data_IF_949541823394
#
_entry.id   IF_949541823394
#
_cell.length_a   1.000
_cell.length_b   1.000
_cell.length_c   1.000
_cell.angle_alpha   90.00
_cell.angle_beta   90.00
_cell.angle_gamma   90.00
#
_symmetry.space_group_name_H-M   'P 1'
#
loop_
_entity.id
_entity.type
_entity.pdbx_description
1 polymer ?
#
# COMPACT_ATOMS: atom_id res chain seq x y z
N UNK A 1 -14.84 26.31 -2.03
CA UNK A 1 -14.03 27.59 -1.38
C UNK A 1 -12.28 26.69 -1.60
N UNK A 2 -11.32 27.67 -2.03
CA UNK A 2 -10.25 27.31 -1.88
C UNK A 2 -9.59 27.07 -0.90
N UNK A 3 -8.62 26.02 -0.60
CA UNK A 3 -7.89 26.06 0.71
C UNK A 3 -6.48 26.79 0.56
N UNK A 4 -6.15 27.84 1.74
CA UNK A 4 -5.04 29.01 1.77
C UNK A 4 -4.15 28.81 2.42
N UNK A 5 -3.58 29.89 2.48
CA UNK A 5 -2.18 29.69 3.71
C UNK A 5 -2.62 29.76 4.76
N UNK A 6 -3.79 30.85 5.15
CA UNK A 6 -4.17 30.09 6.56
C UNK A 6 -4.69 29.19 7.33
N UNK A 7 -5.43 28.67 6.17
CA UNK A 7 -6.07 27.11 6.23
C UNK A 7 -5.01 25.97 6.50
N UNK A 8 -4.01 26.00 6.02
CA UNK A 8 -2.90 25.36 6.06
C UNK A 8 -2.18 25.81 7.47
N UNK A 9 -1.69 26.59 7.69
CA UNK A 9 -0.99 27.11 9.13
C UNK A 9 -1.81 26.60 10.22
N UNK A 10 -3.63 26.96 10.08
CA UNK A 10 -4.49 26.21 11.21
C UNK A 10 -4.38 24.80 11.15
N UNK A 11 -4.33 24.11 10.14
CA UNK A 11 -4.32 22.51 10.29
C UNK A 11 -3.34 21.87 10.76
N UNK A 12 -1.82 22.63 10.31
CA UNK A 12 -0.25 22.34 11.27
C UNK A 12 -0.79 22.84 12.80
N UNK A 13 -1.58 23.79 13.18
CA UNK A 13 -1.54 24.30 14.73
C UNK A 13 -2.65 22.88 15.21
N UNK A 14 -3.69 22.69 14.35
CA UNK A 14 -4.72 21.53 15.06
C UNK A 14 -3.67 20.30 15.37
N UNK A 15 -3.09 19.38 14.22
CA UNK A 15 -2.41 19.02 14.05
C UNK A 15 -0.89 18.71 15.16
N UNK A 16 -0.90 19.95 15.65
CA UNK A 16 -0.09 20.23 17.01
C UNK A 16 -0.18 19.70 17.95
N UNK A 17 -1.70 20.29 18.36
CA UNK A 17 -2.66 20.08 19.44
C UNK A 17 -3.13 18.70 19.68
N UNK A 18 -3.26 17.99 18.34
CA UNK A 18 -3.58 16.48 18.62
C UNK A 18 -2.23 15.68 19.28
N UNK A 19 -0.77 15.97 18.62
CA UNK A 19 0.10 15.01 19.24
C UNK A 19 0.48 16.10 20.74
N UNK A 20 -0.02 16.90 20.90
CA UNK A 20 0.39 17.27 22.53
C UNK A 20 -0.34 16.59 23.37
N UNK A 21 -1.80 16.40 22.68
CA UNK A 21 -2.49 15.65 23.52
C UNK A 21 -2.48 13.84 23.44
N UNK A 22 -1.28 13.67 23.24
CA UNK A 22 -0.87 12.41 22.52
C UNK A 22 -1.76 11.13 21.92
N UNK A 23 -2.51 12.59 20.70
CA UNK A 23 -3.15 11.51 20.41
C UNK A 23 -3.13 10.83 19.00
N UNK A 24 -2.89 9.66 18.48
CA UNK A 24 -2.11 9.20 17.38
C UNK A 24 -3.07 9.65 16.24
N UNK A 25 -4.46 9.57 16.18
CA UNK A 25 -5.24 10.29 14.70
C UNK A 25 -6.44 11.15 15.62
N UNK A 26 -6.81 11.91 14.73
CA UNK A 26 -8.12 13.03 14.87
C UNK A 26 -9.19 12.06 15.42
N UNK A 27 -9.82 10.99 14.02
CA UNK A 27 -10.68 9.74 14.65
C UNK A 27 -10.00 8.37 15.03
N UNK A 28 -10.81 7.96 16.40
CA UNK A 28 -10.13 6.45 16.77
C UNK A 28 -9.57 6.06 15.39
N UNK A 29 -9.08 4.51 15.72
CA UNK A 29 -9.08 3.08 14.60
C UNK A 29 -10.00 2.56 14.91
N UNK A 30 -10.97 2.36 14.02
CA UNK A 30 -11.90 1.35 14.18
C UNK A 30 -12.05 0.14 13.73
N UNK A 31 -12.20 -0.88 14.35
CA UNK A 31 -12.51 -2.43 13.87
C UNK A 31 -13.44 -2.54 12.79
N UNK A 32 -13.71 -2.69 11.61
CA UNK A 32 -13.96 -3.27 10.55
C UNK A 32 -15.08 -4.63 11.02
N UNK A 33 -16.21 -4.53 11.46
CA UNK A 33 -17.02 -6.12 12.16
C UNK A 33 -17.09 -6.99 11.25
N UNK A 34 -17.27 -6.38 9.59
CA UNK A 34 -16.44 -7.44 8.35
C UNK A 34 -15.75 -7.32 7.56
N UNK A 35 -14.15 -7.51 7.46
CA UNK A 35 -13.62 -7.50 6.28
C UNK A 35 -13.75 -7.42 4.85
N UNK A 36 -14.83 -8.54 4.71
CA UNK A 36 -14.96 -9.35 3.58
C UNK A 36 -16.35 -7.84 3.07
N UNK A 37 -17.41 -7.85 3.99
CA UNK A 37 -18.14 -6.80 3.35
C UNK A 37 -18.10 -5.64 3.30
N UNK A 38 -17.51 -5.51 1.70
CA UNK A 38 -17.04 -4.15 1.07
C UNK A 38 -18.06 -2.89 1.18
N UNK A 39 -19.40 -3.44 0.66
CA UNK A 39 -20.45 -2.63 0.01
C UNK A 39 -20.95 -1.61 1.61
N UNK A 40 -20.83 -2.46 2.42
CA UNK A 40 -21.80 -2.32 3.49
C UNK A 40 -21.03 -2.29 4.61
N UNK A 41 -20.38 -2.60 5.25
CA UNK A 41 -19.20 -3.20 6.81
C UNK A 41 -20.33 -2.58 7.58
N UNK A 42 -21.08 -1.66 7.81
CA UNK A 42 -21.70 -0.87 9.11
C UNK A 42 -23.35 -1.69 8.98
N UNK A 43 -23.45 -1.87 7.67
CA UNK A 43 -25.55 -1.60 7.79
C UNK A 43 -25.79 -0.40 7.04
N UNK A 44 -24.92 0.81 6.92
CA UNK A 44 -25.37 2.21 6.78
C UNK A 44 -26.13 1.99 5.76
N UNK A 45 -26.99 2.65 5.16
CA UNK A 45 -27.08 3.46 3.60
C UNK A 45 -26.16 4.54 2.75
N UNK A 46 -25.45 3.81 1.53
CA UNK A 46 -24.68 4.26 0.94
C UNK A 46 -25.30 5.74 0.14
N UNK A 47 -24.60 6.43 0.67
CA UNK A 47 -25.04 7.95 0.39
C UNK A 47 -24.38 8.72 -1.31
N UNK A 48 -23.89 7.71 -1.76
CA UNK A 48 -24.07 8.13 -3.43
C UNK A 48 -24.14 6.90 -4.25
N UNK A 49 -25.57 6.86 -4.60
CA UNK A 49 -25.70 5.64 -5.82
C UNK A 49 -25.19 5.68 -6.86
N UNK A 50 -24.71 4.27 -7.95
CA UNK A 50 -24.26 4.11 -9.15
C UNK A 50 -24.66 5.32 -10.61
N UNK A 51 -25.66 6.36 -9.52
CA UNK A 51 -25.99 7.58 -10.70
C UNK A 51 -25.55 8.75 -10.62
N UNK A 52 -24.46 8.65 -9.95
CA UNK A 52 -23.38 9.95 -9.45
C UNK A 52 -24.12 11.39 -8.64
N UNK A 53 -25.29 11.25 -7.92
CA UNK A 53 -26.13 11.69 -7.10
C UNK A 53 -25.63 11.59 -5.83
N UNK A 54 -25.48 12.63 -5.13
CA UNK A 54 -25.11 12.76 -3.73
C UNK A 54 -26.77 12.82 -3.02
N UNK A 55 -26.68 12.03 -2.16
CA UNK A 55 -27.67 11.92 -1.67
C UNK A 55 -27.43 12.86 -0.18
N UNK A 56 -28.77 13.48 0.45
CA UNK A 56 -28.05 14.75 1.70
C UNK A 56 -27.92 13.72 2.88
N UNK A 57 -28.04 12.46 2.80
CA UNK A 57 -27.30 11.96 4.10
C UNK A 57 -26.02 11.07 3.37
N UNK A 58 -24.93 11.24 2.62
CA UNK A 58 -23.50 11.23 2.52
C UNK A 58 -22.97 10.80 3.69
N UNK A 59 -22.23 9.33 3.74
CA UNK A 59 -21.20 8.92 4.96
C UNK A 59 -20.22 10.22 4.72
N UNK A 60 -19.54 11.07 3.56
CA UNK A 60 -18.61 11.92 4.14
C UNK A 60 -19.59 13.58 4.68
N UNK A 61 -20.98 13.94 4.82
CA UNK A 61 -21.57 14.38 5.52
C UNK A 61 -21.63 14.39 7.10
N UNK A 62 -22.31 13.05 6.91
CA UNK A 62 -22.68 12.61 8.52
C UNK A 62 -21.79 11.68 9.26
N UNK A 63 -21.28 10.87 8.45
CA UNK A 63 -20.22 10.09 8.82
C UNK A 63 -18.51 10.97 9.85
N UNK A 64 -17.44 10.23 8.95
CA UNK A 64 -16.01 10.60 9.28
C UNK A 64 -15.62 12.11 9.61
N UNK A 65 -16.09 12.67 8.72
CA UNK A 65 -15.28 14.07 8.42
C UNK A 65 -16.03 15.19 9.11
N UNK A 66 -17.23 15.38 10.31
CA UNK A 66 -18.14 15.62 11.05
C UNK A 66 -17.62 15.24 12.24
N UNK A 67 -16.34 14.14 12.31
CA UNK A 67 -16.18 13.76 14.03
C UNK A 67 -14.45 14.46 13.66
N UNK A 68 -14.37 15.05 12.85
CA UNK A 68 -12.20 15.43 12.73
C UNK A 68 -12.89 16.83 12.78
N UNK A 69 -11.56 17.68 13.87
CA UNK A 69 -11.34 18.65 13.73
C UNK A 69 -11.66 19.63 12.25
N UNK A 70 -12.31 20.82 12.67
CA UNK A 70 -12.75 21.41 11.06
C UNK A 70 -11.54 21.56 10.37
N UNK A 71 -10.31 21.82 10.82
CA UNK A 71 -9.35 22.09 9.72
C UNK A 71 -8.93 20.95 9.18
N UNK A 72 -8.87 20.16 9.95
CA UNK A 72 -8.41 18.61 9.44
C UNK A 72 -9.21 18.11 7.65
N UNK A 73 -10.64 18.29 8.98
CA UNK A 73 -12.16 17.94 7.79
C UNK A 73 -11.85 18.76 6.24
N UNK A 74 -11.17 20.55 6.30
CA UNK A 74 -11.35 20.88 5.28
C UNK A 74 -9.78 20.74 4.51
N UNK A 75 -9.20 20.37 4.75
CA UNK A 75 -8.09 19.72 4.21
C UNK A 75 -8.39 18.44 3.66
N UNK A 76 -9.27 17.85 4.01
CA UNK A 76 -9.14 16.35 3.69
C UNK A 76 -10.58 16.83 2.22
N UNK A 77 -11.39 17.10 2.30
CA UNK A 77 -12.42 17.79 1.54
C UNK A 77 -11.54 18.52 0.16
N UNK A 78 -10.33 19.63 0.56
CA UNK A 78 -9.27 20.11 -0.15
C UNK A 78 -9.04 18.99 -1.36
N UNK A 79 -8.20 17.89 -0.53
CA UNK A 79 -7.74 16.83 -1.39
C UNK A 79 -8.51 16.26 -2.32
N UNK A 80 -9.82 15.48 -1.86
CA UNK A 80 -10.84 15.09 -2.44
C UNK A 80 -11.22 15.84 -3.96
N UNK A 81 -11.42 17.49 -3.50
CA UNK A 81 -11.71 17.80 -4.66
C UNK A 81 -11.12 18.32 -5.60
N UNK A 82 -9.47 18.13 -5.44
CA UNK A 82 -8.16 17.88 -6.08
C UNK A 82 -8.72 16.39 -6.99
N UNK A 83 -8.59 15.49 -6.26
CA UNK A 83 -8.89 14.10 -7.21
C UNK A 83 -10.18 14.09 -7.93
N UNK A 84 -11.14 15.08 -7.52
CA UNK A 84 -12.26 14.68 -8.56
C UNK A 84 -12.17 15.57 -9.72
N UNK A 85 -11.41 16.45 -9.94
CA UNK A 85 -11.03 16.97 -11.23
C UNK A 85 -10.14 15.74 -12.17
N UNK A 86 -10.32 14.82 -12.02
CA UNK A 86 -9.53 13.72 -13.00
C UNK A 86 -10.77 13.00 -13.06
N UNK A 87 -11.00 11.88 -14.30
CA UNK A 87 -11.58 11.02 -14.10
C UNK A 87 -11.53 9.86 -13.55
N UNK A 88 -10.19 9.57 -13.34
CA UNK A 88 -10.11 7.97 -12.60
C UNK A 88 -10.23 8.74 -11.41
N UNK A 89 -9.39 9.63 -10.52
CA UNK A 89 -9.94 9.77 -9.24
C UNK A 89 -11.02 10.06 -9.01
N UNK A 90 -11.81 10.81 -9.67
CA UNK A 90 -13.16 10.73 -9.81
C UNK A 90 -13.33 9.40 -9.26
N UNK A 91 -13.44 8.21 -9.71
CA UNK A 91 -13.71 6.60 -9.89
C UNK A 91 -13.40 6.28 -8.44
N UNK A 92 -11.65 6.46 -8.28
CA UNK A 92 -11.33 6.26 -7.00
C UNK A 92 -12.10 6.18 -5.56
N UNK A 93 -12.49 8.02 -5.86
CA UNK A 93 -13.33 8.62 -4.74
C UNK A 93 -14.93 7.35 -4.64
N UNK A 94 -15.11 7.15 -5.70
CA UNK A 94 -16.60 6.29 -5.38
C UNK A 94 -16.52 5.52 -5.12
N UNK A 95 -15.37 4.40 -5.43
CA UNK A 95 -15.28 3.05 -4.52
C UNK A 95 -14.90 3.58 -3.51
N UNK A 96 -13.87 4.44 -3.24
CA UNK A 96 -13.51 4.73 -1.33
C UNK A 96 -14.90 4.93 -0.74
N UNK A 97 -16.18 5.78 -1.03
CA UNK A 97 -17.14 5.90 -0.30
C UNK A 97 -17.89 4.64 -0.53
N UNK A 98 -17.98 3.86 -1.32
CA UNK A 98 -18.63 2.67 -1.36
C UNK A 98 -18.07 1.67 -0.33
N UNK A 99 -16.74 1.66 -0.44
CA UNK A 99 -16.16 1.06 0.43
C UNK A 99 -15.55 1.24 1.88
N UNK A 100 -16.48 2.54 2.46
CA UNK A 100 -16.83 3.18 3.35
C UNK A 100 -14.91 4.00 4.12
N UNK A 101 -14.23 3.74 2.76
CA UNK A 101 -12.92 4.15 3.12
C UNK A 101 -12.75 5.93 4.01
N UNK A 102 -11.70 6.00 4.75
CA UNK A 102 -11.55 6.91 5.77
C UNK A 102 -10.28 7.52 4.76
N UNK A 103 -10.54 9.04 4.31
CA UNK A 103 -8.76 9.55 4.77
C UNK A 103 -8.72 10.53 5.88
N UNK A 104 -7.41 10.08 6.24
CA UNK A 104 -7.29 10.79 7.78
C UNK A 104 -5.66 11.35 8.05
N UNK A 105 -5.37 12.21 9.43
CA UNK A 105 -4.31 12.36 9.29
C UNK A 105 -3.91 11.62 10.76
N UNK A 106 -2.70 11.11 10.88
CA UNK A 106 -1.95 10.42 11.71
C UNK A 106 -0.50 10.43 11.53
N UNK A 107 -0.23 10.84 12.81
CA UNK A 107 0.90 10.90 13.18
C UNK A 107 2.11 9.58 13.66
N UNK A 108 2.51 9.61 11.79
CA UNK A 108 3.83 8.52 12.19
C UNK A 108 5.17 8.49 12.53
N UNK A 109 5.59 9.06 13.40
CA UNK A 109 6.89 9.82 13.65
C UNK A 109 8.23 8.62 13.73
N UNK A 110 8.45 9.17 12.60
CA UNK A 110 10.19 8.55 11.92
C UNK A 110 9.34 7.76 11.05
N UNK A 111 8.31 7.77 10.39
CA UNK A 111 7.62 7.36 9.14
C UNK A 111 8.07 8.31 7.93
N UNK A 112 8.69 8.09 6.58
CA UNK A 112 9.27 9.27 6.22
C UNK A 112 7.89 9.19 4.21
N UNK A 113 7.21 7.81 4.73
CA UNK A 113 6.00 8.49 3.76
C UNK A 113 5.02 9.26 3.82
N UNK A 114 4.75 9.77 2.99
CA UNK A 114 3.42 10.88 2.84
C UNK A 114 2.05 10.32 2.99
N UNK A 115 1.76 9.24 2.88
CA UNK A 115 0.69 8.37 3.10
C UNK A 115 1.14 7.03 2.88
N UNK A 116 0.19 5.93 3.82
CA UNK A 116 -0.29 4.69 3.49
C UNK A 116 -1.70 4.58 3.40
N UNK A 117 -2.42 3.23 3.12
CA UNK A 117 -3.30 2.78 3.37
C UNK A 117 -3.51 1.56 4.02
N UNK A 118 -4.30 1.26 4.91
CA UNK A 118 -4.69 0.21 6.23
C UNK A 118 -5.64 -0.41 5.01
N UNK A 119 -5.12 -1.63 4.91
CA UNK A 119 -6.65 -2.33 4.54
C UNK A 119 -7.61 -3.28 5.68
N UNK A 120 -6.76 -3.55 6.83
CA UNK A 120 -7.67 -3.62 8.47
C UNK A 120 -8.25 -2.07 8.76
N UNK A 121 -8.57 -1.58 8.59
CA UNK A 121 -9.20 -0.30 8.92
C UNK A 121 -9.62 0.53 7.59
N UNK A 122 -9.74 0.67 6.49
CA UNK A 122 -10.07 0.68 5.39
C UNK A 122 -9.75 2.58 5.65
N UNK A 123 -8.39 3.02 6.02
CA UNK A 123 -8.19 4.29 6.36
C UNK A 123 -6.82 4.66 5.40
N UNK A 124 -6.79 5.67 4.54
CA UNK A 124 -6.05 6.39 3.75
C UNK A 124 -5.02 7.28 5.13
N UNK A 125 -3.86 7.10 5.34
CA UNK A 125 -3.61 7.84 6.32
C UNK A 125 -2.45 9.04 5.78
N UNK A 126 -2.85 10.41 6.03
CA UNK A 126 -1.23 11.24 5.82
C UNK A 126 -0.67 11.26 7.09
N UNK A 127 0.56 11.11 6.20
CA UNK A 127 1.11 11.40 7.80
C UNK A 127 1.34 13.03 8.32
N UNK A 128 0.57 12.96 9.40
CA UNK A 128 0.81 14.31 10.24
C UNK A 128 2.30 14.53 10.90
N UNK A 129 3.16 13.26 11.03
CA UNK A 129 4.23 14.11 11.15
C UNK A 129 5.63 13.92 10.10
N UNK A 130 5.42 13.70 8.95
CA UNK A 130 6.33 13.30 7.77
C UNK A 130 6.19 14.84 7.14
N UNK A 131 7.30 14.38 6.16
CA UNK A 131 7.13 15.55 4.88
C UNK A 131 6.47 16.27 4.22
N UNK A 132 5.30 16.05 4.76
CA UNK A 132 3.78 16.59 4.32
C UNK A 132 3.66 17.99 5.13
N UNK A 133 4.08 17.90 5.93
CA UNK A 133 3.97 19.10 6.73
C UNK A 133 5.46 20.14 6.57
N UNK A 134 6.27 19.94 5.92
CA UNK A 134 7.21 20.50 5.48
C UNK A 134 7.31 21.43 4.38
N UNK A 135 6.14 21.20 3.90
CA UNK A 135 6.05 21.39 2.43
C UNK A 135 5.68 23.50 2.42
N UNK A 136 6.12 24.06 1.73
CA UNK A 136 6.45 25.62 1.54
C UNK A 136 4.95 26.62 1.57
N UNK A 137 3.88 25.84 0.99
CA UNK A 137 2.91 26.49 0.60
C UNK A 137 1.81 25.23 0.65
N UNK A 138 0.20 25.81 0.96
CA UNK A 138 -0.63 25.49 0.86
C UNK A 138 -1.19 24.65 -0.77
N UNK A 139 -0.55 25.24 -1.47
CA UNK A 139 -1.19 24.87 -2.87
C UNK A 139 -0.40 23.58 -3.08
N UNK A 140 1.06 23.53 -2.68
CA UNK A 140 2.15 22.46 -2.67
C UNK A 140 1.43 21.32 -1.88
N UNK A 141 1.19 21.33 -0.20
CA UNK A 141 0.85 20.75 0.48
C UNK A 141 -0.50 20.06 -0.05
N UNK A 142 -1.53 20.26 -0.73
CA UNK A 142 -2.79 19.94 -0.95
C UNK A 142 -2.12 18.64 -2.50
N UNK A 143 -1.15 19.37 -3.25
CA UNK A 143 -0.88 18.83 -4.52
C UNK A 143 -0.51 17.77 -4.34
N UNK A 144 0.89 17.36 -3.41
CA UNK A 144 1.45 16.63 -2.88
C UNK A 144 0.49 15.24 -2.04
N UNK A 145 -0.44 15.98 -0.99
CA UNK A 145 -1.16 14.94 -0.61
C UNK A 145 -2.28 14.53 -1.73
N UNK A 146 -2.46 14.97 -1.88
CA UNK A 146 -3.68 14.31 -3.12
C UNK A 146 -2.85 13.63 -4.32
N UNK A 147 -1.82 14.04 -4.94
CA UNK A 147 -0.84 12.65 -5.61
C UNK A 147 -0.84 11.17 -5.29
N UNK A 148 0.08 11.47 -3.55
CA UNK A 148 0.03 10.11 -2.79
C UNK A 148 -1.74 9.56 -2.41
N UNK A 149 -2.54 10.54 -2.09
CA UNK A 149 -3.68 10.18 -1.77
C UNK A 149 -4.37 9.21 -3.11
N UNK A 150 -4.04 9.28 -3.98
CA UNK A 150 -4.33 8.82 -5.18
C UNK A 150 -3.78 7.42 -5.20
N UNK A 151 -2.30 6.92 -5.12
CA UNK A 151 -1.86 6.04 -4.92
C UNK A 151 -2.06 5.19 -4.05
N UNK A 152 -2.87 5.61 -3.12
CA UNK A 152 -3.25 4.94 -1.52
C UNK A 152 -4.52 4.09 -1.99
N UNK A 153 -5.57 4.94 -2.97
CA UNK A 153 -6.56 4.69 -3.34
C UNK A 153 -6.89 3.70 -4.11
N UNK A 154 -5.52 3.29 -5.04
CA UNK A 154 -4.93 2.56 -6.24
C UNK A 154 -4.78 0.99 -4.84
N UNK A 155 -4.39 1.11 -4.19
CA UNK A 155 -4.04 -0.06 -2.67
C UNK A 155 -5.77 -0.24 -2.40
N UNK A 156 -6.20 0.67 -2.30
CA UNK A 156 -8.03 0.46 -1.94
C UNK A 156 -8.37 -0.53 -2.60
N UNK A 157 -8.29 -0.24 -4.21
CA UNK A 157 -8.63 -0.94 -4.86
C UNK A 157 -8.46 -2.74 -5.34
N UNK A 158 -7.42 -2.64 -4.94
CA UNK A 158 -6.58 -3.90 -4.54
C UNK A 158 -7.30 -4.77 -3.50
N UNK A 159 -7.24 -3.58 -2.46
CA UNK A 159 -7.78 -4.50 -1.28
C UNK A 159 -9.21 -5.21 -1.36
N UNK A 160 -9.92 -4.35 -2.36
CA UNK A 160 -11.88 -4.08 -2.84
C UNK A 160 -11.18 -5.81 -3.91
N UNK A 161 -10.36 -5.98 -4.71
CA UNK A 161 -10.39 -6.92 -5.22
C UNK A 161 -10.52 -8.45 -4.89
N UNK A 162 -9.71 -8.10 -3.69
CA UNK A 162 -9.44 -9.50 -3.20
C UNK A 162 -10.33 -9.88 -2.06
N UNK A 163 -10.90 -9.02 -1.90
CA UNK A 163 -11.86 -9.12 -0.70
C UNK A 163 -11.72 -8.89 0.89
N UNK A 164 -10.64 -8.02 0.88
CA UNK A 164 -10.69 -7.14 2.00
C UNK A 164 -9.91 -7.94 3.43
N UNK A 165 -8.70 -7.43 3.33
CA UNK A 165 -7.77 -7.40 5.00
C UNK A 165 -6.37 -7.82 3.79
N UNK A 166 -5.07 -7.07 4.25
CA UNK A 166 -3.81 -7.54 3.27
C UNK A 166 -3.91 -7.83 2.24
N UNK A 167 -4.55 -7.73 0.68
CA UNK A 167 -4.82 -7.81 -0.08
C UNK A 167 -4.09 -9.16 -0.37
N UNK A 168 -4.58 -10.52 -0.04
CA UNK A 168 -4.41 -11.99 -0.46
C UNK A 168 -3.22 -12.33 -0.04
N UNK A 169 -2.23 -11.25 0.53
CA UNK A 169 -0.81 -12.27 0.87
C UNK A 169 -0.97 -12.26 1.96
N UNK A 170 -0.16 -12.99 2.68
CA UNK A 170 -0.29 -14.09 3.98
C UNK A 170 1.00 -14.54 4.52
N UNK A 171 1.08 -15.15 5.43
CA UNK A 171 2.15 -16.23 6.06
C UNK A 171 2.23 -17.40 5.48
N UNK A 172 1.29 -17.97 4.73
CA UNK A 172 0.92 -19.04 3.95
C UNK A 172 2.23 -18.98 2.34
N UNK A 173 1.29 -17.85 2.02
CA UNK A 173 2.17 -17.28 0.60
C UNK A 173 3.85 -17.41 0.45
N UNK A 174 3.96 -18.46 -0.46
CA UNK A 174 5.40 -18.43 -0.88
C UNK A 174 6.30 -17.02 -1.12
N UNK A 175 7.51 -16.99 -0.70
CA UNK A 175 7.94 -15.37 -0.86
C UNK A 175 8.30 -14.62 -2.46
N UNK A 176 8.43 -16.00 -3.27
CA UNK A 176 8.45 -15.07 -4.67
C UNK A 176 7.23 -14.38 -5.25
N UNK A 177 5.96 -15.23 -4.40
CA UNK A 177 4.80 -14.75 -5.10
C UNK A 177 4.26 -13.25 -4.35
N UNK A 178 4.57 -13.30 -3.22
CA UNK A 178 4.89 -11.78 -2.11
C UNK A 178 5.25 -10.56 -2.98
N UNK A 179 6.99 -11.44 -2.95
CA UNK A 179 7.63 -10.23 -4.16
C UNK A 179 6.98 -9.90 -5.18
N UNK A 180 6.40 -10.39 -6.07
CA UNK A 180 6.30 -10.02 -7.56
C UNK A 180 4.74 -9.32 -7.09
N UNK A 181 3.71 -9.93 -6.68
CA UNK A 181 2.26 -9.70 -6.08
C UNK A 181 2.57 -8.09 -5.29
N UNK A 182 3.29 -7.87 -4.67
CA UNK A 182 3.77 -6.58 -4.25
C UNK A 182 4.15 -5.62 -5.12
N UNK A 183 5.42 -6.17 -6.12
CA UNK A 183 5.66 -5.28 -7.37
C UNK A 183 5.07 -4.62 -8.25
N UNK A 184 3.50 -5.50 -8.65
CA UNK A 184 3.00 -4.86 -9.34
C UNK A 184 1.72 -4.25 -8.82
N UNK A 185 1.28 -4.38 -7.25
CA UNK A 185 0.40 -3.67 -7.07
C UNK A 185 1.02 -2.03 -7.13
N UNK A 186 2.72 -2.21 -6.47
CA UNK A 186 2.93 -0.70 -6.23
C UNK A 186 2.97 0.20 -7.79
N UNK A 187 3.73 -0.76 -8.66
CA UNK A 187 3.62 -0.63 -10.21
C UNK A 187 1.94 0.10 -10.74
N UNK A 188 0.93 -0.43 -10.38
CA UNK A 188 0.07 -0.43 -10.74
C UNK A 188 -0.32 0.97 -9.82
N UNK A 189 -0.11 1.38 -8.29
CA UNK A 189 -0.61 2.85 -7.99
C UNK A 189 -0.01 3.62 -8.23
N UNK A 190 1.41 3.52 -8.74
CA UNK A 190 2.12 4.38 -9.40
C UNK A 190 1.65 5.08 -10.94
N UNK A 191 1.36 3.96 -11.52
CA UNK A 191 0.73 4.48 -12.75
C UNK A 191 -0.99 5.15 -12.53
N UNK A 192 -1.71 4.43 -11.77
CA UNK A 192 -2.72 5.00 -11.56
C UNK A 192 -2.82 6.28 -10.39
N UNK A 193 -1.84 7.11 -9.95
CA UNK A 193 -1.44 8.12 -9.44
C UNK A 193 -0.88 9.15 -10.56
N UNK A 194 0.04 8.41 -11.22
CA UNK A 194 0.38 9.37 -12.58
C UNK A 194 -0.61 10.08 -13.45
N UNK A 195 -1.50 8.72 -13.80
CA UNK A 195 -2.56 9.16 -14.31
C UNK A 195 -3.44 10.26 -14.04
N UNK A 196 -4.12 10.19 -13.03
CA UNK A 196 -4.68 11.39 -11.85
C UNK A 196 -3.79 12.18 -12.20
N UNK A 197 -2.73 12.59 -12.10
CA UNK A 197 -1.62 13.87 -11.85
C UNK A 197 -2.07 14.62 -13.35
N UNK A 198 -2.24 13.57 -14.40
CA UNK A 198 -2.21 14.01 -15.72
C UNK A 198 -3.67 14.22 -16.17
N UNK A 199 -4.44 13.63 -15.81
CA UNK A 199 -5.50 14.51 -15.98
C UNK A 199 -6.32 15.64 -15.38
N UNK A 200 -5.58 15.93 -14.03
CA UNK A 200 -5.69 17.03 -13.44
C UNK A 200 -5.25 17.93 -13.74
N UNK A 201 -3.57 18.13 -14.51
CA UNK A 201 -2.64 18.92 -15.26
C UNK A 201 -4.37 19.36 -16.87
N UNK A 202 -5.06 18.34 -16.99
CA UNK A 202 -5.57 18.66 -18.70
C UNK A 202 -6.75 19.34 -18.66
N UNK A 203 -7.18 19.51 -17.32
CA UNK A 203 -8.43 20.01 -16.24
C UNK A 203 -7.59 21.65 -16.18
N UNK A 204 -6.49 21.94 -16.16
CA UNK A 204 -5.75 23.31 -16.01
C UNK A 204 -5.24 23.32 -14.59
N UNK A 205 -5.32 22.26 -14.21
CA UNK A 205 -4.61 22.74 -12.85
C UNK A 205 -3.10 21.26 -12.24
N UNK A 206 -1.76 22.00 -13.27
CA UNK A 206 -0.75 21.47 -13.29
C UNK A 206 0.06 20.86 -12.38
N UNK A 207 -0.55 21.22 -10.85
CA UNK A 207 0.09 21.05 -9.45
C UNK A 207 0.09 19.54 -9.40
N UNK A 208 0.12 18.49 -9.10
CA UNK A 208 -0.20 17.29 -9.28
C UNK A 208 1.42 16.55 -10.07
N UNK A 209 0.93 16.72 -11.31
CA UNK A 209 2.13 16.83 -12.61
C UNK A 209 3.21 17.22 -11.87
N UNK A 210 3.40 18.47 -11.74
CA UNK A 210 4.99 19.12 -11.40
C UNK A 210 5.29 18.54 -10.56
N UNK A 211 4.66 17.66 -9.25
CA UNK A 211 5.52 17.13 -8.19
C UNK A 211 5.59 15.75 -8.66
N UNK A 212 5.07 15.09 -9.13
CA UNK A 212 5.31 13.48 -10.22
C UNK A 212 6.66 13.67 -11.21
N UNK A 213 7.24 15.05 -11.51
CA UNK A 213 7.79 15.38 -12.34
C UNK A 213 9.06 15.83 -11.85
N UNK A 214 8.54 15.94 -10.79
CA UNK A 214 9.62 16.79 -9.42
C UNK A 214 10.92 15.95 -9.22
N UNK A 215 12.38 16.53 -10.26
CA UNK A 215 13.82 16.35 -10.15
C UNK A 215 14.67 16.44 -9.03
N UNK A 216 13.96 17.07 -8.16
CA UNK A 216 14.59 17.14 -6.86
C UNK A 216 13.69 15.91 -5.89
N UNK A 217 13.33 15.36 -6.20
CA UNK A 217 12.56 14.31 -5.92
C UNK A 217 12.17 13.24 -6.98
N UNK A 218 13.44 12.61 -7.17
CA UNK A 218 13.35 11.78 -8.43
C UNK A 218 12.59 10.60 -8.02
N UNK A 219 11.98 10.47 -6.94
CA UNK A 219 11.47 9.32 -6.35
C UNK A 219 10.50 8.74 -7.46
N UNK A 220 10.29 7.36 -6.96
CA UNK A 220 8.85 6.35 -7.76
C UNK A 220 8.37 6.61 -9.36
N UNK A 221 7.66 8.32 -8.78
CA UNK A 221 6.92 8.44 -9.94
C UNK A 221 7.91 8.96 -11.07
N UNK A 222 8.76 9.82 -10.78
CA UNK A 222 8.61 10.33 -11.55
C UNK A 222 9.44 9.84 -13.32
N UNK A 223 10.07 8.71 -13.04
CA UNK A 223 10.35 7.55 -14.41
C UNK A 223 8.99 7.03 -14.98
N UNK A 224 8.33 7.38 -14.36
CA UNK A 224 6.61 6.53 -14.58
C UNK A 224 6.06 7.75 -15.76
N UNK A 225 6.17 8.55 -15.00
CA UNK A 225 5.52 10.16 -15.76
C UNK A 225 6.27 10.67 -17.11
N UNK A 226 7.39 9.99 -17.28
CA UNK A 226 8.02 10.65 -18.01
C UNK A 226 7.85 9.42 -19.35
N UNK A 227 7.67 8.37 -18.37
CA UNK A 227 6.88 7.26 -19.96
C UNK A 227 5.59 7.42 -20.37
N UNK A 228 4.79 7.82 -19.25
CA UNK A 228 3.52 8.40 -19.31
C UNK A 228 3.28 8.96 -20.38
N UNK A 229 4.22 10.31 -20.54
CA UNK A 229 3.97 11.62 -20.80
C UNK A 229 4.57 10.86 -22.22
N UNK A 230 5.67 10.76 -22.73
CA UNK A 230 6.08 10.16 -23.99
C UNK A 230 4.98 9.35 -24.82
N UNK A 231 4.41 8.30 -23.93
CA UNK A 231 3.61 7.74 -24.85
C UNK A 231 2.56 8.50 -25.02
N UNK A 232 1.78 9.71 -24.53
CA UNK A 232 0.85 10.36 -25.15
C UNK A 232 1.30 11.20 -25.93
N UNK A 233 2.43 12.10 -25.88
CA UNK A 233 2.97 12.45 -27.26
C UNK A 233 3.10 12.24 -27.94
N UNK A 234 3.57 11.14 -27.94
CA UNK A 234 3.45 10.21 -29.44
C UNK A 234 2.34 9.88 -29.97
N UNK A 235 1.43 9.18 -29.43
CA UNK A 235 0.08 8.99 -29.76
C UNK A 235 -1.31 9.25 -28.64
N UNK A 236 -1.89 10.65 -28.64
CA UNK A 236 -2.68 10.95 -27.57
C UNK A 236 -3.86 9.84 -27.64
N UNK A 237 -3.88 8.59 -28.46
CA UNK A 237 -4.82 7.56 -28.15
C UNK A 237 -4.10 6.93 -26.94
N UNK A 238 -3.30 6.53 -26.68
CA UNK A 238 -2.49 5.57 -26.06
C UNK A 238 -2.77 6.40 -24.39
N UNK A 239 -3.19 7.59 -23.92
CA UNK A 239 -4.20 7.87 -23.20
C UNK A 239 -5.77 7.41 -22.46
N UNK A 240 -6.71 7.26 -23.47
CA UNK A 240 -7.67 6.52 -23.63
C UNK A 240 -7.82 5.12 -24.02
N UNK A 241 -6.77 4.19 -24.70
CA UNK A 241 -6.79 2.89 -24.90
C UNK A 241 -5.41 2.49 -23.74
N UNK A 242 -5.04 3.25 -22.48
CA UNK A 242 -4.43 2.35 -21.21
C UNK A 242 -3.35 2.25 -21.95
N UNK A 243 -2.44 2.59 -23.41
CA UNK A 243 -0.70 1.98 -23.32
C UNK A 243 -0.18 3.18 -22.32
N UNK A 244 -0.58 4.42 -22.32
CA UNK A 244 0.10 5.12 -21.63
C UNK A 244 0.27 4.93 -20.44
N UNK A 245 -0.86 4.01 -19.35
CA UNK A 245 -1.36 3.50 -18.10
C UNK A 245 0.13 2.27 -17.98
N UNK A 246 0.22 1.84 -19.13
CA UNK A 246 0.63 0.36 -19.03
C UNK A 246 2.48 0.42 -19.16
N UNK A 247 3.02 2.00 -20.30
CA UNK A 247 4.05 2.18 -20.14
C UNK A 247 4.58 2.19 -18.73
N UNK A 248 3.51 3.58 -18.03
CA UNK A 248 3.94 3.79 -16.76
C UNK A 248 4.23 3.04 -15.89
N UNK A 249 3.52 1.66 -15.63
CA UNK A 249 3.42 0.39 -14.53
C UNK A 249 4.77 -0.29 -15.18
N UNK A 250 5.14 -0.19 -16.59
CA UNK A 250 6.52 -1.05 -17.07
C UNK A 250 7.93 -0.72 -16.31
N UNK A 251 7.90 1.07 -16.38
CA UNK A 251 8.90 1.89 -15.74
C UNK A 251 8.65 1.90 -14.69
N UNK A 252 7.98 1.52 -14.06
CA UNK A 252 8.48 1.11 -12.58
C UNK A 252 9.23 0.08 -12.41
N UNK A 253 9.54 -0.45 -13.00
CA UNK A 253 10.04 -2.71 -12.97
C UNK A 253 11.70 -1.92 -13.44
N UNK A 254 11.97 -1.16 -14.13
CA UNK A 254 13.32 0.26 -14.27
C UNK A 254 13.84 0.52 -13.55
N UNK A 255 13.56 0.79 -12.25
CA UNK A 255 14.13 1.72 -10.78
C UNK A 255 14.94 0.21 -10.05
N UNK A 256 15.81 -0.35 -10.71
CA UNK A 256 16.22 -1.37 -9.68
C UNK A 256 17.10 -1.33 -7.93
N UNK A 257 16.58 0.21 -7.57
CA UNK A 257 17.25 0.68 -6.47
C UNK A 257 15.81 0.83 -5.36
N UNK A 258 15.18 1.00 -6.28
CA UNK A 258 13.75 1.54 -5.40
C UNK A 258 12.80 -0.36 -5.84
N UNK A 259 12.93 -1.04 -6.55
CA UNK A 259 12.48 -2.28 -6.43
C UNK A 259 13.06 -3.10 -5.51
N UNK A 260 14.50 -2.77 -5.19
CA UNK A 260 15.30 -3.71 -4.19
C UNK A 260 14.99 -3.39 -2.97
N UNK A 261 14.28 -2.19 -2.26
CA UNK A 261 13.66 -1.50 -1.39
C UNK A 261 12.81 -2.69 -0.75
N UNK A 262 11.50 -2.47 -2.02
CA UNK A 262 10.64 -3.31 -1.50
C UNK A 262 10.99 -4.79 -1.43
N UNK A 263 11.58 -5.49 -2.04
CA UNK A 263 12.24 -7.01 -2.19
C UNK A 263 12.73 -6.63 -0.42
N UNK A 264 13.31 -5.80 -0.10
CA UNK A 264 13.81 -6.00 1.11
C UNK A 264 13.11 -6.01 2.29
N UNK A 265 11.87 -5.35 2.38
CA UNK A 265 10.85 -5.22 2.93
C UNK A 265 10.08 -6.54 3.27
N UNK A 266 9.61 -7.09 2.16
CA UNK A 266 8.72 -8.09 1.73
C UNK A 266 9.76 -9.05 2.87
N UNK A 267 10.90 -9.36 1.74
CA UNK A 267 11.83 -10.57 2.81
C UNK A 267 12.02 -10.34 3.90
N UNK A 268 12.46 -9.29 4.90
CA UNK A 268 12.68 -9.30 6.19
C UNK A 268 11.04 -9.35 6.66
N UNK A 269 9.68 -8.44 6.11
CA UNK A 269 8.82 -9.74 7.01
C UNK A 269 8.39 -11.03 7.18
N UNK A 270 8.64 -11.87 6.21
CA UNK A 270 8.93 -12.98 6.07
C UNK A 270 9.49 -13.83 7.13
N UNK A 271 10.79 -13.15 7.15
CA UNK A 271 11.62 -13.49 8.04
C UNK A 271 10.62 -13.35 9.52
N UNK A 272 10.64 -12.19 9.50
CA UNK A 272 9.96 -12.11 10.74
C UNK A 272 8.37 -12.84 11.46
N UNK A 273 8.05 -13.65 9.92
CA UNK A 273 7.06 -14.62 10.61
C UNK A 273 7.42 -15.76 10.74
N UNK A 274 8.31 -16.49 10.45
CA UNK A 274 9.17 -16.99 9.79
C UNK A 274 9.80 -17.92 11.59
N UNK A 275 10.33 -16.62 12.24
CA UNK A 275 11.07 -16.31 13.49
C UNK A 275 10.19 -16.92 14.68
N UNK A 276 9.01 -16.36 14.34
CA UNK A 276 7.53 -16.42 15.62
C UNK A 276 7.17 -17.46 15.31
N UNK A 277 7.19 -17.85 14.28
CA UNK A 277 6.47 -19.79 13.96
C UNK A 277 7.27 -20.61 14.55
N UNK A 278 8.70 -20.52 14.49
CA UNK A 278 9.96 -21.51 14.76
C UNK A 278 10.17 -21.16 16.34
N UNK A 279 9.78 -20.02 16.90
CA UNK A 279 9.80 -19.72 18.10
C UNK A 279 8.57 -20.74 19.28
N UNK A 280 7.39 -20.57 18.30
CA UNK A 280 6.42 -21.30 18.64
C UNK A 280 6.81 -23.24 18.79
N UNK A 281 7.54 -23.63 17.67
CA UNK A 281 7.83 -25.08 17.59
C UNK A 281 9.01 -25.37 18.72
N UNK A 282 9.81 -24.45 19.05
CA UNK A 282 11.18 -24.91 20.21
C UNK A 282 9.87 -25.37 21.27
N UNK A 283 9.07 -24.09 21.71
CA UNK A 283 8.31 -24.58 22.87
C UNK A 283 7.06 -25.60 22.90
N UNK A 284 7.14 -26.55 21.94
CA UNK A 284 6.32 -27.71 21.86
C UNK A 284 4.72 -27.23 21.25
N UNK A 285 4.64 -25.90 20.49
CA UNK A 285 3.21 -25.18 19.81
C UNK A 285 2.30 -25.25 20.88
N UNK A 286 2.38 -24.44 21.74
CA UNK A 286 1.66 -23.99 22.84
C UNK A 286 0.51 -23.51 22.55
N UNK A 287 0.38 -23.29 20.95
CA UNK A 287 -1.08 -22.42 20.63
C UNK A 287 -1.18 -23.71 19.40
N UNK A 288 -1.92 -24.17 19.44
CA UNK A 288 -2.18 -25.29 17.78
C UNK A 288 -2.30 -24.55 17.15
N UNK A 289 -3.20 -23.70 17.01
CA UNK A 289 -3.42 -22.86 15.45
C UNK A 289 -2.01 -22.42 14.62
N UNK A 290 -0.47 -22.14 15.52
CA UNK A 290 0.54 -21.74 14.87
C UNK A 290 1.37 -22.92 14.61
N UNK A 291 0.70 -24.26 14.69
CA UNK A 291 1.11 -25.68 14.27
C UNK A 291 -0.21 -25.87 12.89
N UNK A 292 -0.85 -24.89 12.85
CA UNK A 292 -1.78 -25.42 11.31
C UNK A 292 -1.10 -24.37 10.40
N UNK A 293 -0.59 -23.12 10.96
CA UNK A 293 0.05 -22.00 9.84
C UNK A 293 1.15 -22.83 9.71
N UNK A 294 2.05 -23.27 10.82
CA UNK A 294 3.49 -23.88 10.41
C UNK A 294 3.48 -24.92 9.20
N UNK A 295 2.20 -26.02 8.72
CA UNK A 295 2.22 -26.89 7.61
C UNK A 295 1.93 -26.32 6.32
N UNK A 296 1.60 -25.28 6.21
CA UNK A 296 1.08 -24.34 5.17
C UNK A 296 1.94 -23.16 4.88
N UNK A 297 2.96 -22.69 5.66
CA UNK A 297 4.08 -21.50 5.52
C UNK A 297 4.58 -21.51 4.36
N UNK A 298 4.42 -20.28 3.53
CA UNK A 298 5.12 -20.20 2.49
C UNK A 298 5.00 -21.71 0.98
N UNK A 299 3.71 -22.46 1.47
CA UNK A 299 3.00 -23.10 0.74
C UNK A 299 2.80 -22.73 -0.24
N UNK A 300 1.49 -21.47 -0.63
CA UNK A 300 0.79 -21.20 -1.48
C UNK A 300 1.33 -20.11 -2.27
N UNK A 301 1.24 -20.44 -3.85
CA UNK A 301 1.98 -19.53 -4.96
C UNK A 301 0.12 -18.87 -5.55
N UNK A 302 0.69 -17.42 -5.36
CA UNK A 302 -0.57 -16.64 -5.93
C UNK A 302 -1.03 -16.66 -7.82
N UNK A 303 -2.24 -16.99 -7.89
CA UNK A 303 -2.19 -17.14 -9.19
C UNK A 303 -2.34 -16.14 -9.86
N UNK A 304 -1.84 -15.95 -11.26
CA UNK A 304 -1.57 -14.75 -12.23
C UNK A 304 -3.03 -13.95 -12.23
N UNK A 305 -3.80 -14.57 -12.42
CA UNK A 305 -5.17 -14.29 -12.25
C UNK A 305 -5.54 -13.16 -11.19
N UNK A 306 -5.46 -13.54 -9.98
CA UNK A 306 -4.68 -12.59 -8.47
C UNK A 306 -4.00 -11.69 -9.12
N UNK A 307 -2.90 -11.85 -9.53
CA UNK A 307 -1.73 -10.71 -9.91
C UNK A 307 -2.47 -9.71 -11.08
N UNK A 308 -3.13 -10.20 -11.75
CA UNK A 308 -3.99 -9.48 -12.66
C UNK A 308 -5.04 -8.72 -12.21
N UNK A 309 -5.31 -9.21 -11.07
CA UNK A 309 -6.95 -8.50 -10.39
C UNK A 309 -5.82 -6.79 -9.57
N UNK A 310 -4.85 -7.50 -9.02
CA UNK A 310 -3.98 -6.01 -8.42
C UNK A 310 -3.87 -5.00 -9.01
N UNK A 311 -3.64 -5.24 -10.59
CA UNK A 311 -3.71 -4.59 -11.42
C UNK A 311 -5.04 -3.52 -12.04
N UNK A 312 -5.39 -4.13 -11.44
CA UNK A 312 -7.22 -3.54 -11.75
C UNK A 312 -7.45 -2.22 -11.86
N UNK A 313 -8.16 -1.56 -12.39
CA UNK A 313 -8.17 -0.11 -12.35
C UNK A 313 -10.17 0.23 -12.70
N UNK A 314 -10.85 0.84 -12.49
CA UNK A 314 -12.04 1.23 -13.09
C UNK A 314 -12.23 2.19 -14.40
N UNK A 315 -10.99 2.83 -15.01
CA UNK A 315 -10.15 3.32 -16.14
C UNK A 315 -10.40 1.61 -17.38
N UNK A 316 -11.34 1.74 -18.16
CA UNK A 316 -10.84 0.63 -19.21
C UNK A 316 -10.35 1.20 -20.39
N UNK A 317 -9.73 0.80 -21.09
CA UNK A 317 -9.30 -0.91 -21.09
C UNK A 317 -8.33 -1.69 -19.24
N UNK A 318 -8.48 -2.23 -19.26
CA UNK A 318 -7.45 -2.86 -18.50
C UNK A 318 -5.77 -2.77 -18.98
N UNK A 319 -4.73 -2.16 -18.64
CA UNK A 319 -3.98 -1.83 -19.03
C UNK A 319 -2.81 -3.22 -19.37
N UNK A 320 -3.13 -3.84 -18.42
CA UNK A 320 -2.45 -4.98 -17.99
C UNK A 320 -3.29 -6.02 -19.29
N UNK A 321 -4.78 -5.84 -19.67
CA UNK A 321 -4.83 -6.81 -20.89
C UNK A 321 -4.38 -6.52 -21.90
N UNK A 322 -3.59 -5.44 -22.76
CA UNK A 322 -3.63 -4.67 -23.68
C UNK A 322 -2.68 -5.70 -24.78
N UNK A 323 -2.98 -5.91 -25.56
CA UNK A 323 -2.25 -6.95 -26.66
C UNK A 323 -0.61 -6.43 -27.46
N UNK A 324 0.17 -7.27 -27.36
CA UNK A 324 1.68 -6.67 -27.18
C UNK A 324 2.37 -6.06 -26.60
N UNK A 325 1.63 -6.25 -25.48
CA UNK A 325 2.86 -5.89 -24.19
C UNK A 325 3.00 -7.82 -23.40
N UNK A 326 3.75 -7.41 -22.56
CA UNK A 326 4.25 -8.57 -21.72
C UNK A 326 3.53 -8.89 -20.55
N UNK A 327 3.03 -9.99 -20.26
CA UNK A 327 2.36 -10.40 -18.68
C UNK A 327 3.09 -10.21 -17.56
N UNK A 328 2.26 -10.76 -16.57
CA UNK A 328 2.38 -10.18 -15.33
C UNK A 328 3.54 -11.05 -14.65
N UNK A 329 3.91 -12.53 -15.51
CA UNK A 329 4.86 -13.48 -14.86
C UNK A 329 5.55 -13.39 -16.24
N UNK A 330 6.19 -12.00 -16.61
CA UNK A 330 7.42 -11.81 -17.86
C UNK A 330 8.68 -11.54 -16.83
N UNK A 331 9.89 -12.11 -17.87
CA UNK A 331 11.16 -12.34 -16.87
C UNK A 331 11.71 -11.04 -16.51
N UNK A 332 11.10 -9.69 -17.41
CA UNK A 332 11.38 -8.62 -16.71
C UNK A 332 10.98 -8.39 -15.61
N UNK A 333 9.86 -8.51 -14.49
CA UNK A 333 8.88 -7.94 -13.86
C UNK A 333 9.48 -9.55 -12.28
N UNK A 334 9.77 -10.67 -12.79
CA UNK A 334 10.36 -11.42 -11.95
C UNK A 334 11.96 -11.65 -12.00
N UNK A 335 12.58 -10.52 -12.35
CA UNK A 335 14.06 -10.55 -11.98
C UNK A 335 14.69 -10.02 -10.59
N UNK A 336 15.22 -10.99 -10.35
CA UNK A 336 15.96 -10.44 -9.26
C UNK A 336 16.41 -9.02 -8.57
N UNK A 337 16.65 -8.44 -8.03
CA UNK A 337 17.19 -7.01 -7.75
C UNK A 337 18.42 -6.50 -7.02
N UNK A 338 19.09 -8.11 -6.73
CA UNK A 338 20.65 -7.85 -5.93
C UNK A 338 20.43 -9.93 -6.13
N UNK A 339 21.52 -10.02 -6.23
CA UNK A 339 22.04 -11.22 -5.74
C UNK A 339 21.55 -11.81 -4.36
N UNK A 340 22.16 -10.55 -3.32
CA UNK A 340 21.92 -10.41 -1.99
C UNK A 340 20.63 -11.53 -1.52
N UNK A 341 19.77 -10.85 -2.20
CA UNK A 341 18.16 -10.22 -1.61
C UNK A 341 17.87 -11.96 -2.62
N UNK A 342 17.61 -12.42 -3.52
CA UNK A 342 17.46 -13.69 -4.04
C UNK A 342 17.94 -14.88 -2.84
N UNK A 343 19.53 -14.64 -2.95
CA UNK A 343 20.02 -16.00 -1.80
C UNK A 343 19.07 -15.92 -0.40
N UNK A 344 18.85 -14.53 0.24
CA UNK A 344 17.93 -14.55 1.55
C UNK A 344 16.71 -14.97 1.10
N UNK A 345 16.14 -14.63 0.12
CA UNK A 345 14.82 -15.07 -0.14
C UNK A 345 14.53 -17.06 -0.32
N UNK A 346 15.45 -17.25 -0.96
CA UNK A 346 15.62 -19.13 -1.27
C UNK A 346 16.15 -19.42 -0.04
N UNK A 347 16.85 -19.09 0.59
CA UNK A 347 17.65 -19.68 2.56
C UNK A 347 15.93 -19.20 3.16
N UNK A 348 15.04 -18.33 3.16
CA UNK A 348 13.81 -18.50 3.79
C UNK A 348 13.06 -19.00 3.71
N UNK A 349 12.80 -19.58 2.28
CA UNK A 349 12.30 -20.59 1.80
C UNK A 349 12.67 -21.98 1.94
N UNK A 350 14.05 -21.99 2.06
CA UNK A 350 14.39 -23.25 2.91
C UNK A 350 13.88 -23.75 4.24
N UNK A 351 13.85 -22.33 5.30
CA UNK A 351 13.25 -22.64 6.66
C UNK A 351 11.79 -22.87 6.39
N UNK A 352 10.99 -22.39 5.74
CA UNK A 352 9.55 -22.49 5.62
C UNK A 352 9.30 -24.15 5.33
N UNK A 353 10.30 -24.41 4.58
CA UNK A 353 10.25 -25.90 4.43
C UNK A 353 10.33 -26.65 5.60
N UNK A 354 11.18 -26.49 6.18
CA UNK A 354 11.32 -26.53 7.22
C UNK A 354 10.49 -26.71 8.32
N UNK A 355 9.65 -25.94 8.17
CA UNK A 355 9.04 -25.74 9.15
C UNK A 355 7.40 -26.80 8.79
N UNK A 356 7.07 -26.50 7.81
CA UNK A 356 6.00 -27.16 6.83
C UNK A 356 6.38 -29.09 7.40
N UNK A 357 7.41 -29.22 6.92
CA UNK A 357 7.80 -30.84 7.30
C UNK A 357 8.06 -31.12 9.02
N UNK A 358 7.39 -30.10 9.71
CA UNK A 358 7.90 -30.51 11.01
C UNK A 358 9.29 -31.01 11.61
N UNK A 359 10.25 -29.90 10.98
CA UNK A 359 11.59 -30.35 11.09
C UNK A 359 12.22 -29.10 11.82
N UNK A 360 12.98 -29.18 12.78
CA UNK A 360 13.37 -28.14 13.71
C UNK A 360 14.24 -27.39 13.03
N UNK A 361 13.58 -26.35 12.99
CA UNK A 361 14.37 -24.75 12.96
C UNK A 361 15.02 -24.29 14.45
N UNK A 362 16.21 -23.30 14.18
CA UNK A 362 17.31 -23.12 15.16
C UNK A 362 17.29 -21.94 14.97
N UNK A 363 18.00 -21.07 16.14
CA UNK A 363 18.60 -19.97 15.97
C UNK A 363 19.79 -19.46 14.63
N UNK A 364 20.56 -20.40 14.58
CA UNK A 364 21.38 -20.72 13.44
C UNK A 364 21.22 -20.39 12.09
N UNK A 365 19.65 -20.72 12.00
CA UNK A 365 19.05 -20.53 10.61
C UNK A 365 18.68 -19.64 10.37
N UNK A 366 18.45 -18.15 11.13
CA UNK A 366 18.22 -16.82 11.03
C UNK A 366 19.32 -16.08 11.06
N UNK A 367 20.62 -16.69 11.73
CA UNK A 367 21.86 -16.15 11.51
C UNK A 367 22.59 -16.04 9.99
N UNK A 368 22.56 -17.61 9.57
CA UNK A 368 22.66 -17.71 8.32
C UNK A 368 22.06 -17.01 7.57
N UNK A 369 20.80 -16.50 7.24
CA UNK A 369 20.07 -15.42 6.26
C UNK A 369 20.72 -13.89 6.41
N UNK A 370 21.22 -13.68 7.68
CA UNK A 370 21.78 -12.49 8.33
C UNK A 370 23.05 -12.33 8.00
N UNK A 371 24.19 -13.81 7.67
CA UNK A 371 25.46 -13.72 7.68
C UNK A 371 25.40 -14.24 5.55
N UNK A 372 24.40 -14.01 5.34
CA UNK A 372 24.03 -13.64 3.64
C UNK A 372 24.94 -12.38 2.87
N UNK A 373 23.70 -11.50 4.17
CA UNK A 373 23.98 -9.93 3.73
C UNK A 373 25.53 -9.74 4.19
N UNK A 374 26.08 -10.04 4.96
CA UNK A 374 27.77 -10.07 5.90
C UNK A 374 28.51 -10.61 4.20
N UNK A 375 28.06 -11.31 3.64
CA UNK A 375 29.32 -11.91 2.36
C UNK A 375 29.34 -10.83 1.20
N UNK A 376 28.16 -9.96 0.92
CA UNK A 376 28.20 -8.67 -0.06
C UNK A 376 28.69 -7.70 0.34
N UNK A 377 28.91 -7.32 1.45
CA UNK A 377 29.49 -5.81 2.20
C UNK A 377 30.94 -6.01 2.17
N UNK A 378 31.20 -5.30 0.92
CA UNK A 378 32.35 -4.64 0.22
C UNK A 378 32.50 -3.17 0.95
N UNK A 379 33.36 -2.95 1.99
CA UNK A 379 33.18 -1.23 2.47
C UNK A 379 32.11 -0.77 3.00
N UNK A 380 32.22 0.01 3.86
CA UNK A 380 31.24 0.44 5.02
C UNK A 380 30.77 1.20 3.79
N UNK A 381 29.12 2.16 3.48
CA UNK A 381 28.86 3.51 2.83
C UNK A 381 29.83 4.57 3.06
N UNK A 382 30.01 5.30 2.12
CA UNK A 382 31.14 6.65 3.15
C UNK A 382 30.32 7.13 3.38
N UNK A 383 30.39 8.09 4.73
CA UNK A 383 29.49 9.22 5.48
C UNK A 383 29.28 10.20 4.65
N UNK A 384 27.74 9.84 4.14
CA UNK A 384 27.39 11.27 3.70
C UNK A 384 26.58 10.93 2.19
N UNK A 385 26.33 9.20 1.91
CA UNK A 385 25.56 8.98 1.06
C UNK A 385 24.20 8.31 1.87
N UNK A 386 23.68 8.90 2.43
CA UNK A 386 22.22 8.49 2.94
C UNK A 386 21.31 8.27 1.96
N UNK A 387 21.36 7.65 0.93
CA UNK A 387 19.81 7.10 0.36
C UNK A 387 19.09 7.05 1.42
N UNK A 388 18.32 8.22 1.27
CA UNK A 388 17.24 8.98 2.31
C UNK A 388 15.90 7.65 2.75
N UNK A 389 16.29 6.59 3.20
CA UNK A 389 15.12 5.43 3.41
C UNK A 389 13.96 5.76 3.39
N UNK A 390 12.83 5.55 2.90
CA UNK A 390 11.72 6.18 3.28
C UNK A 390 11.14 5.04 4.00
N UNK A 391 10.72 5.55 5.35
CA UNK A 391 10.21 4.20 6.08
C UNK A 391 8.85 3.68 5.89
N UNK A 392 8.25 2.91 4.23
CA UNK A 392 7.63 2.56 3.89
C UNK A 392 6.42 1.62 4.45
N UNK A 393 5.16 2.15 5.16
CA UNK A 393 4.22 1.73 6.63
C UNK A 393 3.61 0.82 5.91
N UNK A 394 3.19 0.38 5.07
CA UNK A 394 2.48 -0.35 4.10
C UNK A 394 2.08 -1.32 5.21
N UNK A 395 3.50 -2.07 6.08
CA UNK A 395 3.48 -3.29 6.82
C UNK A 395 3.83 -2.65 8.05
N UNK A 396 4.27 -1.25 8.67
CA UNK A 396 5.22 -0.80 9.80
C UNK A 396 4.43 -0.53 10.66
N UNK A 397 2.80 -0.35 10.68
CA UNK A 397 2.33 -0.05 11.77
C UNK A 397 1.75 -1.43 12.70
N UNK A 398 2.07 -2.75 12.10
CA UNK A 398 1.84 -3.87 11.81
C UNK A 398 3.25 -4.58 13.18
N UNK A 399 4.61 -3.92 12.75
CA UNK A 399 5.53 -4.13 13.66
C UNK A 399 5.81 -3.74 14.99
N UNK A 400 5.04 -2.83 15.25
CA UNK A 400 5.13 -2.55 16.62
C UNK A 400 4.41 -3.47 17.25
N UNK A 401 3.52 -4.36 17.12
CA UNK A 401 2.90 -5.15 17.93
C UNK A 401 3.76 -6.70 17.98
N UNK A 402 4.96 -6.82 17.33
CA UNK A 402 5.96 -8.23 17.03
C UNK A 402 6.87 -8.29 17.93
N UNK A 403 6.93 -7.39 18.76
CA UNK A 403 8.03 -6.51 20.21
C UNK A 403 8.05 -7.95 20.98
N UNK A 404 8.23 -8.98 21.04
CA UNK A 404 9.02 -10.09 22.35
C UNK A 404 8.07 -10.49 23.16
N UNK A 405 7.03 -11.49 22.74
CA UNK A 405 7.47 -12.58 23.64
C UNK A 405 6.53 -13.65 22.70
N UNK A 406 6.99 -15.03 23.48
CA UNK A 406 6.35 -15.92 22.66
C UNK A 406 4.24 -16.65 23.31
N UNK A 407 3.80 -15.56 24.46
CA UNK A 407 2.77 -15.65 24.56
C UNK A 407 2.24 -13.65 24.58
N UNK A 408 2.89 -13.11 23.85
CA UNK A 408 2.69 -11.52 23.52
C UNK A 408 1.38 -10.88 22.98
N UNK A 409 1.22 -10.01 22.71
CA UNK A 409 0.49 -9.06 21.52
C UNK A 409 0.69 -9.08 20.25
N UNK A 410 1.72 -9.94 19.66
CA UNK A 410 2.78 -9.93 18.97
C UNK A 410 2.03 -11.44 18.16
N UNK A 411 2.70 -12.33 18.92
CA UNK A 411 1.48 -13.67 18.44
C UNK A 411 -0.32 -13.14 18.68
N UNK A 412 -0.38 -12.87 19.26
CA UNK A 412 -2.15 -12.31 19.19
C UNK A 412 -2.62 -11.29 17.47
N UNK A 413 -1.59 -10.91 17.55
CA UNK A 413 -1.99 -10.15 16.16
C UNK A 413 -1.14 -10.85 15.13
N UNK A 414 -0.54 -11.82 14.84
CA UNK A 414 -0.58 -12.32 14.03
C UNK A 414 -1.68 -13.42 13.98
N UNK A 415 -1.81 -14.41 15.02
CA UNK A 415 -3.12 -14.79 15.24
C UNK A 415 -4.55 -14.66 14.39
N UNK A 416 -4.42 -12.86 14.90
CA UNK A 416 -5.60 -12.43 14.25
C UNK A 416 -5.51 -12.59 12.48
N UNK A 417 -4.60 -11.98 12.33
CA UNK A 417 -4.40 -12.23 10.53
C UNK A 417 -4.44 -13.40 10.00
N UNK A 418 -3.85 -14.27 10.52
CA UNK A 418 -4.36 -15.75 10.01
C UNK A 418 -6.03 -16.65 9.60
N UNK A 419 -6.46 -16.13 11.51
CA UNK A 419 -7.95 -16.00 11.15
C UNK A 419 -9.25 -15.60 10.06
N UNK A 420 -8.28 -14.11 10.00
CA UNK A 420 -8.88 -13.35 8.75
C UNK A 420 -8.86 -13.98 7.42
N UNK A 421 -7.17 -13.95 7.33
CA UNK A 421 -7.38 -14.74 5.59
C UNK A 421 -7.99 -16.50 5.63
N UNK A 422 -7.64 -17.12 6.81
CA UNK A 422 -8.24 -19.00 6.43
C UNK A 422 -9.92 -18.60 6.02
N UNK A 423 -10.33 -18.01 6.99
CA UNK A 423 -11.81 -17.45 7.26
C UNK A 423 -12.24 -16.95 5.15
N UNK A 424 -11.31 -16.27 4.76
CA UNK A 424 -11.58 -15.90 3.56
C UNK A 424 -11.68 -17.55 2.19
N UNK A 425 -10.66 -18.36 2.42
CA UNK A 425 -10.55 -19.41 2.21
C UNK A 425 -11.45 -20.17 1.85
N UNK A 426 -12.50 -20.07 3.08
CA UNK A 426 -13.92 -20.89 2.86
C UNK A 426 -14.91 -20.43 2.04
N UNK A 427 -15.10 -18.72 2.28
CA UNK A 427 -15.90 -18.06 1.38
C UNK A 427 -15.96 -18.20 0.27
N UNK A 428 -17.00 -18.62 -0.86
CA UNK A 428 -16.65 -18.47 -2.40
C UNK A 428 -16.85 -17.40 -2.81
N UNK A 429 -16.19 -16.44 -3.33
CA UNK A 429 -16.21 -15.14 -4.18
C UNK A 429 -17.53 -15.41 -4.49
N UNK A 430 -18.63 -14.28 -4.40
CA UNK A 430 -19.97 -13.76 -5.21
C UNK A 430 -19.47 -13.92 -6.81
N UNK A 431 -19.82 -15.05 -7.48
CA UNK A 431 -20.46 -15.09 -8.87
C UNK A 431 -20.52 -13.57 -9.13
N UNK A 432 -19.28 -13.09 -10.51
CA UNK A 432 -19.40 -11.90 -11.21
C UNK A 432 -20.81 -12.11 -11.66
N UNK A 433 -21.11 -11.27 -12.06
CA UNK A 433 -22.25 -10.70 -13.32
C UNK A 433 -22.19 -11.07 -14.31
#
# INVERSE_FOLDING_TARGET
>A
MAFTGLDFQNLKTSLFFQRQKKKAAAVDGRRLPDLTNWENPYGVPIGIGPDDHPHEHSFLAEGYLGQMPREQSKAIRAIRDKLSQSQLGHQLLIHADQGHVRMLFRDDPGGKNVASYAPGLRDVMLNSAGPLMDEPSARRFIAMASLYSAHEQVHMLQDYAEGGGEMGINSQTAISSRILAVRHMEAAAVAGSVQVAYEVAMAGDDSLWKIAMDKRNPDIELPAAEAFLSAVQNDPKALSDGRARRVAHDAWFRQTDYMAQYDRNTIKQFRDELELIAGHQGAGYPDPEIREIARDVGADIVGMSVIHGYTGLPAQPQHMDLEGFEDVDDKRYTRGTSRMLYEQAEHLDGIARKLRNNQPVYADDFEAYDAIAEKFVGAPPKPGEHARVPNFSYIQDDQRLLENDSTGPGAANFLSRWRESRNRARVPLPARP
#
